data_IF_332062755169
#
_entry.id   IF_332062755169
#
_cell.length_a   1.000
_cell.length_b   1.000
_cell.length_c   1.000
_cell.angle_alpha   90.00
_cell.angle_beta   90.00
_cell.angle_gamma   90.00
#
_symmetry.space_group_name_H-M   'P 1'
#
loop_
_entity.id
_entity.type
_entity.pdbx_description
1 polymer ?
#
# COMPACT_ATOMS: atom_id res chain seq x y z
N UNK A 1 67.02 -15.25 -39.80
CA UNK A 1 66.09 -14.32 -39.35
C UNK A 1 65.21 -14.67 -38.29
N UNK A 2 65.67 -13.48 -37.17
CA UNK A 2 64.74 -13.45 -36.28
C UNK A 2 63.45 -12.83 -36.23
N UNK A 3 62.36 -13.96 -35.99
CA UNK A 3 60.82 -13.47 -36.31
C UNK A 3 60.58 -12.72 -34.64
N UNK A 4 60.39 -11.60 -34.75
CA UNK A 4 59.68 -10.45 -33.59
C UNK A 4 58.53 -11.35 -32.85
N UNK A 5 58.45 -11.64 -31.77
CA UNK A 5 56.95 -12.26 -30.80
C UNK A 5 55.84 -11.27 -31.32
N UNK A 6 54.95 -11.16 -32.12
CA UNK A 6 53.81 -10.60 -32.29
C UNK A 6 52.96 -10.84 -30.54
N UNK A 7 53.38 -9.32 -30.41
CA UNK A 7 52.47 -9.03 -28.96
C UNK A 7 51.40 -8.74 -29.39
N UNK A 8 50.00 -10.26 -29.30
CA UNK A 8 48.53 -9.47 -29.19
C UNK A 8 48.44 -9.04 -28.17
N UNK A 9 47.57 -7.54 -28.05
CA UNK A 9 47.15 -7.07 -26.68
C UNK A 9 46.27 -8.20 -25.96
N UNK A 10 46.58 -8.41 -24.58
CA UNK A 10 45.60 -8.91 -24.40
C UNK A 10 44.38 -8.25 -23.74
N UNK A 11 43.08 -8.54 -24.49
CA UNK A 11 42.10 -7.83 -23.92
C UNK A 11 41.90 -7.75 -22.38
N UNK A 12 41.91 -6.53 -21.63
CA UNK A 12 41.77 -6.62 -20.56
C UNK A 12 39.96 -7.11 -20.44
N UNK A 13 39.78 -8.35 -19.72
CA UNK A 13 38.43 -8.46 -19.45
C UNK A 13 37.98 -7.32 -18.34
N UNK A 14 36.81 -7.15 -19.21
CA UNK A 14 35.63 -6.29 -18.64
C UNK A 14 34.95 -6.63 -17.86
N UNK A 15 35.13 -6.14 -16.29
CA UNK A 15 34.73 -6.47 -14.88
C UNK A 15 32.77 -6.24 -15.23
N UNK A 16 32.31 -7.71 -14.98
CA UNK A 16 30.96 -7.63 -15.30
C UNK A 16 30.19 -6.45 -14.28
N UNK A 17 30.80 -5.53 -13.50
CA UNK A 17 29.41 -4.50 -12.76
C UNK A 17 30.18 -3.46 -13.88
N UNK A 18 30.99 -3.59 -14.35
CA UNK A 18 31.18 -2.22 -15.30
C UNK A 18 30.62 -2.52 -16.93
N UNK A 19 30.72 -3.91 -17.41
CA UNK A 19 29.50 -4.51 -18.31
C UNK A 19 28.26 -4.00 -17.88
N UNK A 20 27.50 -4.00 -16.99
CA UNK A 20 25.66 -3.69 -16.68
C UNK A 20 25.90 -2.28 -16.72
N UNK A 21 26.91 -1.60 -15.99
CA UNK A 21 26.63 -0.22 -16.48
C UNK A 21 26.42 0.45 -17.63
N UNK A 22 27.55 -0.23 -18.51
CA UNK A 22 27.65 0.25 -19.73
C UNK A 22 26.42 -0.13 -20.58
N UNK A 23 25.94 -1.58 -20.05
CA UNK A 23 24.41 -1.71 -21.16
C UNK A 23 23.03 -0.70 -20.75
N UNK A 24 23.49 -0.16 -19.22
CA UNK A 24 22.27 0.77 -18.66
C UNK A 24 22.38 1.89 -19.39
N UNK A 25 24.00 2.50 -19.54
CA UNK A 25 24.08 3.74 -20.61
C UNK A 25 23.97 3.43 -21.91
N UNK A 26 24.38 2.59 -22.64
CA UNK A 26 23.92 2.15 -23.89
C UNK A 26 22.37 2.53 -24.25
N UNK A 27 21.48 1.40 -23.27
CA UNK A 27 19.92 1.75 -23.26
C UNK A 27 19.68 3.04 -23.03
N UNK A 28 19.87 4.27 -22.47
CA UNK A 28 19.51 5.32 -22.37
C UNK A 28 19.96 6.17 -23.48
N UNK A 29 21.30 5.93 -24.41
CA UNK A 29 21.56 6.57 -25.25
C UNK A 29 20.89 6.60 -26.61
N UNK A 30 20.13 7.32 -27.29
CA UNK A 30 19.28 7.57 -28.66
C UNK A 30 19.55 7.23 -29.66
N UNK A 31 21.16 7.71 -29.71
CA UNK A 31 22.14 7.36 -30.81
C UNK A 31 22.07 5.75 -31.17
N UNK A 32 22.61 4.94 -29.56
CA UNK A 32 22.72 3.67 -29.54
C UNK A 32 21.61 2.93 -30.01
N UNK A 33 20.15 3.15 -29.49
CA UNK A 33 18.82 3.03 -29.70
C UNK A 33 18.79 3.07 -31.19
N UNK A 34 18.71 3.75 -31.86
CA UNK A 34 18.47 4.09 -33.04
C UNK A 34 19.27 2.93 -34.00
N UNK A 35 20.46 2.99 -33.83
CA UNK A 35 21.65 1.96 -34.59
C UNK A 35 21.24 0.45 -34.35
N UNK A 36 20.85 0.22 -33.02
CA UNK A 36 19.73 -1.11 -32.08
C UNK A 36 18.83 -1.28 -33.42
N UNK A 37 17.60 -0.68 -33.15
CA UNK A 37 16.41 -0.94 -34.01
C UNK A 37 16.51 -0.95 -35.59
N UNK A 38 17.54 -0.22 -35.75
CA UNK A 38 18.21 -0.22 -37.74
C UNK A 38 19.07 -1.52 -38.04
N UNK A 39 19.34 -2.26 -37.10
CA UNK A 39 19.76 -3.48 -37.35
C UNK A 39 21.33 -3.91 -37.07
N UNK A 40 22.28 -2.65 -37.15
CA UNK A 40 23.37 -2.21 -37.22
C UNK A 40 24.58 -3.23 -36.48
N UNK A 41 24.88 -4.32 -37.52
CA UNK A 41 25.73 -5.23 -37.01
C UNK A 41 26.86 -4.44 -35.71
N UNK A 42 27.28 -3.50 -35.84
CA UNK A 42 28.40 -2.74 -34.60
C UNK A 42 27.41 -3.17 -32.90
N UNK A 43 26.59 -2.42 -33.38
CA UNK A 43 25.80 -2.60 -32.28
C UNK A 43 25.74 -3.71 -31.73
N UNK A 44 25.19 -4.47 -32.22
CA UNK A 44 24.57 -5.96 -32.05
C UNK A 44 25.68 -6.98 -31.57
N UNK A 45 27.19 -6.43 -32.05
CA UNK A 45 28.26 -7.24 -31.49
C UNK A 45 28.63 -6.24 -30.57
N UNK A 46 28.42 -5.23 -29.64
CA UNK A 46 28.80 -4.45 -28.80
C UNK A 46 27.95 -5.17 -27.58
N UNK A 47 26.44 -5.01 -27.61
CA UNK A 47 26.23 -5.59 -26.54
C UNK A 47 25.82 -6.81 -26.37
N UNK A 48 26.23 -7.80 -27.40
CA UNK A 48 26.69 -9.19 -27.54
C UNK A 48 28.08 -9.38 -26.49
N UNK A 49 28.90 -8.69 -26.61
CA UNK A 49 29.97 -8.61 -25.51
C UNK A 49 29.69 -8.02 -24.43
N UNK A 50 29.16 -7.24 -24.28
CA UNK A 50 28.96 -6.16 -23.10
C UNK A 50 28.13 -7.19 -22.45
N UNK A 51 26.97 -7.91 -22.60
CA UNK A 51 26.45 -9.22 -21.83
C UNK A 51 26.45 -10.42 -21.90
N UNK A 52 27.81 -11.04 -22.15
CA UNK A 52 28.91 -11.86 -21.87
C UNK A 52 29.49 -11.33 -20.86
N UNK A 53 30.02 -10.37 -20.87
CA UNK A 53 30.84 -9.98 -19.66
C UNK A 53 30.04 -9.64 -18.32
N UNK A 54 28.97 -9.18 -18.57
CA UNK A 54 27.70 -8.78 -17.47
C UNK A 54 27.08 -10.06 -17.38
N UNK A 55 26.78 -11.12 -17.52
CA UNK A 55 26.30 -12.76 -17.70
C UNK A 55 27.15 -14.11 -17.84
N UNK A 56 28.39 -13.86 -17.03
CA UNK A 56 29.38 -14.67 -17.68
C UNK A 56 28.19 -16.48 -16.54
N UNK A 57 27.85 -17.73 -18.26
CA UNK A 57 27.34 -18.57 -17.76
C UNK A 57 26.12 -18.58 -18.48
N UNK A 58 25.41 -17.52 -19.05
CA UNK A 58 23.75 -17.50 -19.80
C UNK A 58 24.08 -18.11 -21.24
N UNK A 59 25.82 -17.95 -21.65
CA UNK A 59 25.36 -18.68 -23.75
C UNK A 59 25.95 -20.32 -23.60
N UNK A 60 25.43 -20.66 -24.27
CA UNK A 60 25.33 -21.91 -24.53
C UNK A 60 26.44 -22.23 -26.05
N UNK A 61 27.93 -22.02 -25.89
CA UNK A 61 28.58 -22.01 -27.57
C UNK A 61 27.65 -23.16 -28.10
N UNK A 62 27.32 -24.08 -27.85
CA UNK A 62 27.12 -25.63 -28.59
C UNK A 62 25.73 -25.45 -29.53
N UNK A 63 24.89 -24.72 -28.90
CA UNK A 63 23.50 -24.43 -30.02
C UNK A 63 23.66 -22.91 -30.47
N UNK A 64 23.84 -21.98 -30.28
CA UNK A 64 24.28 -20.72 -30.83
C UNK A 64 23.07 -19.95 -30.23
N UNK A 65 22.42 -20.48 -29.31
CA UNK A 65 21.11 -19.70 -28.61
C UNK A 65 21.27 -19.25 -27.35
N UNK A 66 20.87 -17.93 -27.20
CA UNK A 66 21.08 -17.48 -25.30
C UNK A 66 20.07 -18.15 -25.12
N UNK A 67 20.69 -19.08 -23.91
CA UNK A 67 19.89 -19.51 -22.79
C UNK A 67 18.31 -18.67 -22.63
N UNK A 68 17.50 -19.27 -22.85
CA UNK A 68 16.49 -18.39 -22.28
C UNK A 68 16.11 -18.06 -20.84
N UNK A 69 16.90 -18.37 -20.09
CA UNK A 69 17.33 -18.51 -19.00
C UNK A 69 17.96 -16.90 -18.54
N UNK A 70 18.43 -16.26 -19.28
CA UNK A 70 19.04 -15.01 -18.56
C UNK A 70 18.06 -14.38 -17.64
N UNK A 71 18.38 -14.18 -16.47
CA UNK A 71 17.70 -13.70 -15.39
C UNK A 71 16.77 -12.28 -16.08
N UNK A 72 15.73 -12.36 -16.30
CA UNK A 72 14.81 -11.26 -16.43
C UNK A 72 15.25 -9.94 -16.01
N UNK A 73 14.99 -9.34 -16.68
CA UNK A 73 15.43 -8.04 -15.71
C UNK A 73 14.33 -7.42 -15.16
N UNK A 74 14.52 -6.70 -13.42
CA UNK A 74 13.40 -6.56 -12.93
C UNK A 74 12.17 -6.07 -13.30
N UNK A 75 11.27 -6.85 -13.13
CA UNK A 75 9.59 -6.71 -13.61
C UNK A 75 9.54 -5.11 -13.50
N UNK A 76 8.16 -4.88 -13.79
CA UNK A 76 7.99 -3.72 -13.64
C UNK A 76 7.36 -3.24 -12.37
N UNK A 77 6.64 -4.58 -11.76
CA UNK A 77 6.63 -4.86 -10.05
C UNK A 77 7.75 -4.27 -9.56
N UNK A 78 8.67 -5.16 -9.75
CA UNK A 78 10.20 -5.19 -8.91
C UNK A 78 10.43 -3.33 -8.99
N UNK A 79 10.70 -2.99 -10.22
CA UNK A 79 10.91 -1.73 -10.51
C UNK A 79 9.93 -0.63 -10.03
N UNK A 80 8.37 -0.79 -9.67
CA UNK A 80 7.84 0.52 -8.80
C UNK A 80 7.99 0.05 -7.30
N UNK A 81 8.33 -1.57 -6.97
CA UNK A 81 8.25 -1.19 -5.61
C UNK A 81 10.12 -0.94 -4.87
N UNK A 82 10.90 -0.99 -6.04
CA UNK A 82 12.38 -0.15 -5.83
C UNK A 82 11.89 1.42 -5.57
N UNK A 83 11.22 1.78 -6.38
CA UNK A 83 11.04 3.34 -6.45
C UNK A 83 10.12 3.94 -5.52
N UNK A 84 9.15 2.96 -4.50
CA UNK A 84 8.47 3.21 -3.32
C UNK A 84 9.38 3.21 -2.37
N UNK A 85 10.36 2.54 -2.29
CA UNK A 85 11.64 1.96 -0.98
C UNK A 85 12.15 3.29 -1.34
N UNK A 86 12.79 3.60 -2.70
CA UNK A 86 13.53 5.49 -2.62
C UNK A 86 12.42 6.50 -2.42
N UNK A 87 11.39 6.37 -2.10
CA UNK A 87 10.51 7.78 -2.25
C UNK A 87 10.49 7.76 -0.70
N UNK A 88 10.10 6.70 0.00
CA UNK A 88 10.34 6.50 1.65
C UNK A 88 11.21 7.25 2.10
N UNK A 89 12.70 7.03 1.49
CA UNK A 89 13.89 8.00 2.07
C UNK A 89 13.83 9.12 1.76
N UNK A 90 13.61 9.46 0.84
CA UNK A 90 13.62 11.29 0.11
C UNK A 90 12.54 12.09 1.20
N UNK A 91 14.06 12.94 1.71
CA UNK A 91 13.09 14.00 2.83
C UNK A 91 12.10 14.69 2.06
N UNK A 92 12.70 14.96 0.88
CA UNK A 92 11.47 16.12 -0.21
C UNK A 92 10.40 15.69 -0.39
N UNK A 93 10.11 14.40 -0.72
CA UNK A 93 9.12 13.70 -1.16
C UNK A 93 8.33 13.54 0.44
N UNK A 94 8.56 12.97 0.93
CA UNK A 94 8.14 12.83 2.39
C UNK A 94 7.41 14.26 3.34
N UNK A 95 8.33 15.49 2.58
CA UNK A 95 7.46 16.52 3.26
C UNK A 95 6.70 17.01 2.55
N UNK A 96 7.01 17.00 1.13
CA UNK A 96 5.16 16.82 0.02
C UNK A 96 4.12 16.03 0.24
N UNK A 97 4.24 14.79 0.62
CA UNK A 97 3.76 14.02 1.07
C UNK A 97 2.62 14.38 2.84
N UNK A 98 3.18 14.72 3.63
CA UNK A 98 3.00 15.53 4.54
C UNK A 98 1.92 17.00 4.71
N UNK A 99 2.33 17.53 3.31
CA UNK A 99 1.55 18.33 3.01
C UNK A 99 0.57 18.72 2.17
N UNK A 100 0.50 16.88 2.18
CA UNK A 100 -1.17 16.53 1.33
C UNK A 100 -1.08 17.03 -0.15
N UNK A 101 0.49 17.23 -1.08
CA UNK A 101 0.74 17.62 -2.17
C UNK A 101 -0.10 16.56 -3.09
N UNK A 102 -0.62 16.79 -4.07
CA UNK A 102 -1.41 16.03 -4.93
C UNK A 102 -0.93 15.50 -6.05
N UNK A 103 0.33 16.00 -6.50
CA UNK A 103 1.21 15.40 -7.28
C UNK A 103 1.75 13.89 -6.72
N UNK A 104 2.50 14.53 -5.35
CA UNK A 104 3.03 12.89 -5.00
C UNK A 104 2.03 12.25 -4.43
N UNK A 105 0.92 11.85 -3.95
CA UNK A 105 -0.51 11.15 -3.96
C UNK A 105 -0.25 10.42 -5.53
N UNK A 106 -0.70 11.13 -6.43
CA UNK A 106 -0.66 10.56 -7.70
C UNK A 106 0.53 9.53 -8.18
N UNK A 107 2.14 10.12 -7.69
CA UNK A 107 2.92 9.14 -8.26
C UNK A 107 3.09 8.52 -7.48
N UNK A 108 2.59 8.44 -5.98
CA UNK A 108 2.70 7.16 -5.17
C UNK A 108 1.11 6.42 -5.49
N UNK A 109 0.16 6.21 -5.84
CA UNK A 109 -1.12 6.03 -6.14
C UNK A 109 -0.42 4.90 -7.46
N UNK A 110 0.49 5.41 -8.73
CA UNK A 110 0.79 5.61 -9.70
C UNK A 110 1.52 3.88 -9.81
N UNK A 111 2.48 4.46 -8.52
CA UNK A 111 3.41 2.97 -7.95
C UNK A 111 3.14 1.88 -7.65
N UNK A 112 2.19 2.29 -6.42
CA UNK A 112 1.37 1.28 -6.21
C UNK A 112 0.40 0.17 -6.60
N UNK A 113 -0.31 0.78 -8.04
CA UNK A 113 -1.03 0.01 -8.95
C UNK A 113 0.23 -0.70 -10.11
N UNK A 114 1.49 -0.28 -10.20
CA UNK A 114 2.22 -1.03 -11.06
C UNK A 114 2.89 -2.25 -10.14
N UNK A 115 3.29 -1.62 -8.75
CA UNK A 115 3.72 -2.67 -7.64
C UNK A 115 2.89 -3.71 -7.57
N UNK A 116 1.65 -3.90 -7.64
CA UNK A 116 0.67 -4.48 -7.19
C UNK A 116 -0.53 -4.76 -8.80
N UNK A 117 -0.03 -5.22 -9.44
CA UNK A 117 -0.80 -5.30 -10.68
C UNK A 117 -2.10 -6.09 -10.74
N UNK A 118 -2.09 -6.85 -9.83
CA UNK A 118 -3.10 -7.66 -9.13
C UNK A 118 -4.07 -7.43 -8.12
N UNK A 119 -4.00 -6.21 -7.38
CA UNK A 119 -5.12 -5.94 -6.16
C UNK A 119 -5.47 -4.71 -6.58
N UNK A 120 -5.24 -3.88 -7.45
CA UNK A 120 -5.87 -2.25 -7.91
C UNK A 120 -7.49 -3.10 -8.90
N UNK A 121 -8.23 -3.62 -8.73
CA UNK A 121 -9.68 -3.19 -8.72
C UNK A 121 -9.83 -4.65 -9.44
N UNK A 122 -10.48 -5.80 -8.43
CA UNK A 122 -11.19 -6.46 -8.75
C UNK A 122 -12.44 -5.40 -9.32
N UNK A 123 -12.50 -5.37 -10.69
CA UNK A 123 -13.64 -4.71 -11.51
C UNK A 123 -14.74 -5.39 -10.92
N UNK A 124 -15.54 -4.68 -9.92
CA UNK A 124 -17.08 -5.32 -9.60
C UNK A 124 -17.76 -5.81 -10.42
N UNK A 125 -18.16 -6.77 -10.46
CA UNK A 125 -18.73 -6.84 -12.02
C UNK A 125 -19.96 -6.55 -12.25
N UNK A 126 -20.18 -5.07 -12.77
CA UNK A 126 -21.05 -4.42 -12.61
C UNK A 126 -22.48 -5.31 -13.04
N UNK A 127 -22.87 -6.16 -13.53
CA UNK A 127 -24.15 -7.16 -13.36
C UNK A 127 -23.98 -7.25 -11.58
N UNK A 128 -24.14 -6.36 -10.66
CA UNK A 128 -25.29 -6.21 -9.47
C UNK A 128 -26.63 -6.49 -9.99
N UNK A 129 -27.44 -7.43 -9.90
CA UNK A 129 -28.51 -7.12 -9.87
C UNK A 129 -29.59 -5.94 -9.21
N UNK A 130 -30.37 -4.70 -9.75
CA UNK A 130 -31.03 -3.93 -9.04
C UNK A 130 -31.35 -4.50 -7.56
N UNK A 131 -31.36 -3.81 -6.27
CA UNK A 131 -31.63 -3.81 -5.28
C UNK A 131 -32.81 -4.64 -5.20
N UNK A 132 -33.10 -6.30 -4.87
CA UNK A 132 -33.74 -6.84 -4.28
C UNK A 132 -34.68 -6.43 -3.28
N UNK A 133 -35.67 -6.78 -3.13
CA UNK A 133 -36.61 -5.82 -2.19
C UNK A 133 -35.99 -6.04 -0.27
N UNK A 134 -34.99 -7.08 -0.53
CA UNK A 134 -34.26 -7.05 1.00
C UNK A 134 -33.21 -6.36 1.38
N UNK A 135 -32.64 -5.61 0.42
CA UNK A 135 -31.71 -4.24 0.61
C UNK A 135 -32.36 -3.47 1.32
N UNK A 136 -33.65 -2.56 1.11
CA UNK A 136 -34.43 -1.50 1.26
C UNK A 136 -34.57 -2.28 2.89
N UNK A 137 -34.88 -3.77 3.54
CA UNK A 137 -35.27 -4.10 4.79
C UNK A 137 -34.00 -4.06 5.42
N UNK A 138 -32.87 -4.32 5.23
CA UNK A 138 -31.71 -4.34 5.46
C UNK A 138 -31.14 -3.01 5.96
N UNK A 139 -31.27 -1.96 4.97
CA UNK A 139 -31.29 -0.62 5.51
C UNK A 139 -32.21 -0.05 6.50
N UNK A 140 -33.00 -0.05 6.56
CA UNK A 140 -33.82 -0.11 8.05
C UNK A 140 -34.11 -0.68 8.92
N UNK A 141 -33.15 -1.53 9.21
CA UNK A 141 -32.41 -2.28 10.37
C UNK A 141 -31.35 -1.60 10.44
N UNK A 142 -30.81 -0.56 10.35
CA UNK A 142 -29.49 0.11 10.50
C UNK A 142 -29.34 1.61 10.56
N UNK A 143 -30.42 1.87 11.38
CA UNK A 143 -30.47 3.40 11.47
C UNK A 143 -29.55 3.81 12.00
N UNK A 144 -28.70 5.23 11.40
CA UNK A 144 -27.81 5.79 11.80
C UNK A 144 -27.80 5.92 13.39
N UNK A 145 -27.25 5.96 14.74
CA UNK A 145 -27.45 5.92 15.86
C UNK A 145 -27.27 7.64 16.05
N UNK A 146 -28.15 7.89 16.94
CA UNK A 146 -27.55 9.69 18.12
C UNK A 146 -26.62 9.44 18.77
N UNK A 147 -25.52 10.74 19.00
CA UNK A 147 -24.31 10.67 19.55
C UNK A 147 -24.65 9.64 21.43
N UNK A 148 -26.04 10.49 21.60
CA UNK A 148 -26.33 9.38 22.92
C UNK A 148 -26.70 8.36 22.91
N UNK A 149 -27.13 7.54 21.78
CA UNK A 149 -27.27 6.31 22.15
C UNK A 149 -26.08 5.04 22.18
N UNK A 150 -24.96 5.93 21.79
CA UNK A 150 -23.92 4.90 21.79
C UNK A 150 -23.28 4.78 23.53
N UNK A 151 -23.46 2.96 23.38
CA UNK A 151 -22.70 2.89 24.86
C UNK A 151 -21.37 2.87 24.89
N UNK A 152 -20.74 4.20 25.44
CA UNK A 152 -19.52 4.20 25.90
C UNK A 152 -18.88 3.59 26.88
N UNK A 153 -17.55 2.89 26.75
CA UNK A 153 -16.99 2.59 28.10
C UNK A 153 -16.48 2.95 29.11
N UNK A 154 -16.62 2.69 30.33
CA UNK A 154 -16.30 3.32 31.22
C UNK A 154 -15.00 3.37 31.64
N UNK A 155 -14.36 4.60 30.63
CA UNK A 155 -13.15 4.88 30.97
C UNK A 155 -12.71 5.35 32.43
N UNK A 156 -11.79 4.55 33.36
CA UNK A 156 -11.56 5.10 34.79
C UNK A 156 -9.86 4.96 34.67
N UNK A 157 -9.73 5.86 35.20
CA UNK A 157 -8.32 6.20 35.89
C UNK A 157 -8.13 4.85 36.97
N UNK A 158 -6.71 4.78 37.19
CA UNK A 158 -6.67 3.57 38.26
C UNK A 158 -7.02 4.09 39.48
N UNK A 159 -7.30 5.11 39.66
CA UNK A 159 -8.37 5.69 41.28
C UNK A 159 -9.76 5.56 40.80
N UNK A 160 -10.36 5.24 40.14
CA UNK A 160 -11.38 4.83 39.56
C UNK A 160 -12.31 5.67 39.15
N UNK A 161 -11.59 7.24 38.65
CA UNK A 161 -12.13 8.48 38.64
C UNK A 161 -12.34 8.93 36.79
N UNK A 162 -13.51 9.08 36.43
CA UNK A 162 -13.54 9.76 35.01
C UNK A 162 -12.90 11.07 35.24
N UNK A 163 -11.95 10.60 33.71
CA UNK A 163 -11.08 12.44 33.55
C UNK A 163 -12.43 13.34 32.74
N UNK A 164 -12.24 14.33 32.98
CA UNK A 164 -13.06 15.37 31.97
C UNK A 164 -12.73 15.32 30.76
N UNK A 165 -11.34 15.19 29.93
CA UNK A 165 -10.75 15.11 28.40
C UNK A 165 -11.36 14.15 28.45
N UNK A 166 -11.60 12.32 28.99
CA UNK A 166 -11.83 11.57 28.22
C UNK A 166 -13.75 11.25 28.28
N UNK A 167 -14.63 12.04 28.75
CA UNK A 167 -16.06 12.67 28.89
C UNK A 167 -15.96 13.26 27.39
N UNK A 168 -14.75 14.15 27.08
CA UNK A 168 -14.81 15.14 25.89
C UNK A 168 -14.53 14.23 24.49
N UNK A 169 -13.64 13.45 24.49
CA UNK A 169 -13.14 12.56 23.55
C UNK A 169 -14.08 11.52 22.99
N UNK A 170 -14.70 10.65 24.37
CA UNK A 170 -15.76 9.64 24.33
C UNK A 170 -17.05 10.58 23.56
N UNK A 171 -17.39 11.74 23.62
CA UNK A 171 -18.81 11.95 23.29
C UNK A 171 -18.33 12.83 21.65
N UNK A 172 -17.10 13.69 21.18
CA UNK A 172 -16.48 13.70 20.41
C UNK A 172 -16.73 12.77 18.95
N UNK A 173 -16.11 11.63 19.62
CA UNK A 173 -16.23 10.25 18.54
C UNK A 173 -17.62 9.64 18.31
N UNK A 174 -18.64 9.93 19.92
CA UNK A 174 -19.94 9.46 19.41
C UNK A 174 -20.77 10.08 18.18
N UNK A 175 -20.22 11.69 18.17
CA UNK A 175 -20.84 13.16 17.50
C UNK A 175 -20.29 12.25 15.58
N UNK A 176 -19.22 12.16 16.05
CA UNK A 176 -18.20 11.42 14.71
C UNK A 176 -18.80 10.05 13.73
N UNK A 177 -19.06 9.32 14.90
CA UNK A 177 -19.75 7.82 14.48
C UNK A 177 -21.12 7.81 14.10
N UNK A 178 -21.54 9.07 14.59
CA UNK A 178 -23.34 9.21 14.29
C UNK A 178 -23.12 10.08 12.83
N UNK A 179 -21.96 10.78 12.42
CA UNK A 179 -22.15 11.77 10.52
C UNK A 179 -21.69 10.97 10.07
N UNK A 180 -21.17 9.57 10.38
CA UNK A 180 -20.77 8.62 9.77
C UNK A 180 -21.82 7.66 9.21
N UNK A 181 -23.17 7.60 10.13
CA UNK A 181 -24.92 7.12 9.92
C UNK A 181 -24.29 5.43 10.48
N UNK A 182 -23.23 5.37 11.38
CA UNK A 182 -22.63 4.07 12.29
C UNK A 182 -24.47 3.80 13.10
N UNK A 183 -24.68 2.75 12.56
CA UNK A 183 -25.98 2.05 14.02
C UNK A 183 -25.11 1.85 15.31
N UNK A 184 -26.13 2.06 16.67
CA UNK A 184 -26.07 1.90 18.15
C UNK A 184 -24.97 0.77 17.77
N UNK A 185 -25.02 -0.48 17.35
CA UNK A 185 -24.47 -1.38 17.83
C UNK A 185 -22.91 -1.33 17.51
N UNK A 186 -22.58 -1.16 16.16
CA UNK A 186 -21.21 -0.87 15.58
C UNK A 186 -20.48 -0.16 16.05
N UNK A 187 -21.11 1.14 16.16
CA UNK A 187 -20.32 2.53 16.84
C UNK A 187 -20.29 1.95 18.34
N UNK A 188 -21.33 1.62 19.30
CA UNK A 188 -20.45 1.59 20.74
C UNK A 188 -19.68 -0.05 20.58
N UNK A 189 -19.26 -1.14 19.91
CA UNK A 189 -18.46 -2.03 19.57
C UNK A 189 -17.11 -1.27 19.24
N UNK A 190 -17.11 -0.51 18.66
CA UNK A 190 -16.08 0.14 17.64
C UNK A 190 -15.39 0.95 19.40
N UNK A 191 -15.89 2.05 19.68
CA UNK A 191 -16.01 2.49 21.13
C UNK A 191 -15.43 1.15 22.21
N UNK A 192 -15.54 0.51 22.35
CA UNK A 192 -15.64 -0.42 23.81
C UNK A 192 -14.01 -0.99 23.21
N UNK A 193 -14.07 -1.39 21.94
CA UNK A 193 -12.79 -2.22 21.50
C UNK A 193 -11.47 -0.79 20.93
N UNK A 194 -12.31 0.02 20.80
CA UNK A 194 -11.04 1.43 20.65
C UNK A 194 -10.56 1.20 22.23
N UNK A 195 -11.38 1.56 23.11
CA UNK A 195 -10.91 1.86 24.89
C UNK A 195 -9.93 0.99 24.92
N UNK A 196 -10.55 -0.33 24.70
CA UNK A 196 -9.78 -1.38 24.80
C UNK A 196 -8.21 -1.20 24.40
N UNK A 197 -8.02 -1.04 22.97
CA UNK A 197 -7.05 -1.13 21.77
C UNK A 197 -5.92 0.21 22.38
N UNK A 198 -6.43 1.08 23.17
CA UNK A 198 -5.63 2.23 23.27
C UNK A 198 -5.24 1.87 25.36
N UNK A 199 -5.87 1.43 25.97
CA UNK A 199 -5.55 1.08 27.39
C UNK A 199 -4.53 0.31 27.07
N UNK A 200 -5.04 -1.05 26.26
CA UNK A 200 -3.32 -1.91 26.32
C UNK A 200 -2.35 -1.27 25.38
N UNK A 201 -2.15 -0.38 24.41
CA UNK A 201 -1.16 0.25 23.94
C UNK A 201 -0.17 1.49 24.29
N UNK A 202 -1.42 1.84 24.91
CA UNK A 202 -0.99 3.55 25.93
C UNK A 202 0.93 3.00 26.25
N UNK A 203 0.78 2.07 27.53
CA UNK A 203 2.51 2.31 27.59
C UNK A 203 3.56 0.98 27.05
N UNK A 204 2.93 0.59 25.70
CA UNK A 204 3.86 -0.19 24.70
C UNK A 204 5.28 1.13 24.33
N UNK A 205 6.34 0.32 24.25
CA UNK A 205 7.28 0.66 23.16
C UNK A 205 6.61 0.57 22.53
N UNK A 206 7.80 1.24 21.08
CA UNK A 206 7.64 1.35 19.82
C UNK A 206 7.61 0.06 19.23
N UNK A 207 8.60 -0.73 19.29
CA UNK A 207 8.91 -2.26 18.86
C UNK A 207 7.67 -3.22 19.72
N UNK A 208 7.21 -3.22 20.55
CA UNK A 208 6.58 -3.74 21.29
C UNK A 208 4.81 -3.03 20.65
N UNK A 209 4.28 -1.76 20.27
CA UNK A 209 3.29 -1.37 19.62
C UNK A 209 3.43 -2.08 17.96
N UNK A 210 4.57 -2.02 17.45
CA UNK A 210 4.93 -2.87 15.88
C UNK A 210 4.78 -3.88 16.12
N UNK A 211 4.83 -5.39 17.47
CA UNK A 211 4.41 -6.34 17.36
C UNK A 211 3.13 -6.55 17.48
N UNK A 212 2.46 -5.71 17.91
CA UNK A 212 0.48 -5.93 18.30
C UNK A 212 0.49 -5.16 17.08
N UNK A 213 0.55 -4.40 16.23
CA UNK A 213 0.01 -3.88 14.87
C UNK A 213 0.48 -5.26 13.82
N UNK A 214 1.49 -5.61 13.74
CA UNK A 214 1.57 -7.03 12.80
C UNK A 214 0.68 -8.35 13.75
N UNK A 215 0.67 -8.44 15.01
CA UNK A 215 -0.64 -9.53 14.92
C UNK A 215 -1.82 -8.98 14.58
N UNK A 216 -2.28 -7.62 14.55
CA UNK A 216 -3.77 -7.27 14.32
C UNK A 216 -3.77 -7.65 12.87
N UNK A 217 -2.42 -7.36 12.12
CA UNK A 217 -2.44 -7.19 10.55
C UNK A 217 -2.76 -8.93 9.88
N UNK A 218 -2.04 -9.70 10.73
CA UNK A 218 -2.19 -11.11 10.93
C UNK A 218 -3.81 -11.43 10.72
N UNK A 219 -4.38 -10.59 11.41
CA UNK A 219 -5.30 -11.56 11.91
C UNK A 219 -6.62 -11.04 10.77
N UNK A 220 -6.41 -9.75 10.27
CA UNK A 220 -7.42 -9.21 9.10
C UNK A 220 -6.86 -9.91 7.71
N UNK A 221 -5.65 -10.57 7.59
CA UNK A 221 -4.94 -11.22 6.76
C UNK A 221 -5.62 -12.51 6.51
N UNK A 222 -5.45 -13.05 8.06
CA UNK A 222 -6.34 -14.42 8.00
C UNK A 222 -8.23 -14.30 7.41
N UNK A 223 -8.79 -12.91 7.54
CA UNK A 223 -9.92 -12.64 7.75
C UNK A 223 -10.53 -12.71 6.04
N UNK A 224 -9.74 -12.03 5.50
CA UNK A 224 -9.74 -11.42 3.95
C UNK A 224 -8.96 -12.12 3.01
N UNK A 225 -7.73 -12.45 4.01
CA UNK A 225 -6.75 -13.23 2.04
C UNK A 225 -6.25 -12.00 1.57
N UNK A 226 -6.51 -12.53 0.43
CA UNK A 226 -5.73 -11.69 -0.88
C UNK A 226 -6.48 -9.94 -0.76
N UNK A 227 -7.43 -9.85 -0.48
CA UNK A 227 -8.27 -8.68 -0.23
C UNK A 227 -7.96 -7.76 1.33
N UNK A 228 -7.49 -7.96 2.06
CA UNK A 228 -7.03 -7.79 2.82
C UNK A 228 -6.14 -6.08 2.56
N UNK A 229 -5.77 -5.65 1.56
CA UNK A 229 -5.15 -4.33 1.73
C UNK A 229 -6.68 -3.56 0.85
N UNK A 230 -7.17 -3.76 0.01
CA UNK A 230 -8.57 -2.95 -0.58
C UNK A 230 -9.30 -3.01 0.30
N UNK A 231 -9.83 -3.71 1.73
CA UNK A 231 -10.63 -3.72 2.33
C UNK A 231 -10.38 -2.75 3.89
N UNK A 232 -8.98 -2.99 4.14
CA UNK A 232 -8.45 -1.54 4.84
C UNK A 232 -8.09 -0.20 4.26
N UNK A 233 -7.97 0.15 2.79
CA UNK A 233 -8.38 1.22 2.09
C UNK A 233 -9.22 1.25 2.02
N UNK A 234 -10.87 0.93 1.87
CA UNK A 234 -12.40 1.48 2.06
C UNK A 234 -12.84 1.41 3.82
N UNK A 235 -12.19 1.01 4.41
CA UNK A 235 -12.35 0.80 5.82
C UNK A 235 -11.90 2.48 6.13
N UNK A 236 -10.75 2.76 5.85
CA UNK A 236 -9.58 4.50 5.57
C UNK A 236 -10.33 5.72 4.93
N UNK A 237 -10.91 4.81 3.58
CA UNK A 237 -11.97 6.07 3.23
C UNK A 237 -13.38 6.42 3.92
N UNK A 238 -13.42 5.55 4.58
CA UNK A 238 -14.94 5.90 5.55
C UNK A 238 -14.56 6.62 6.76
N UNK A 239 -13.53 6.48 7.39
CA UNK A 239 -12.74 7.57 8.21
C UNK A 239 -12.05 8.86 7.94
N UNK A 240 -12.04 9.17 6.75
CA UNK A 240 -11.63 9.85 5.65
C UNK A 240 -13.07 11.01 5.64
N UNK A 241 -13.95 10.25 4.74
CA UNK A 241 -15.14 10.65 4.27
C UNK A 241 -15.83 11.36 5.91
N UNK A 242 -15.77 10.75 7.03
CA UNK A 242 -16.40 11.68 8.40
C UNK A 242 -15.86 12.21 8.72
N UNK A 243 -13.82 12.31 8.86
CA UNK A 243 -13.35 13.49 9.17
C UNK A 243 -13.56 14.62 8.28
N UNK A 244 -14.23 14.53 6.70
CA UNK A 244 -14.63 15.74 6.53
C UNK A 244 -15.77 16.22 6.47
N UNK A 245 -16.33 15.70 7.19
CA UNK A 245 -17.76 16.25 7.57
C UNK A 245 -17.41 16.79 8.90
N UNK A 246 -16.77 16.42 9.64
CA UNK A 246 -16.33 16.81 11.10
C UNK A 246 -15.07 16.40 11.44
N UNK A 247 -14.30 17.70 11.29
CA UNK A 247 -12.61 17.41 11.28
C UNK A 247 -12.64 17.26 12.91
N UNK A 248 -11.69 17.03 12.91
CA UNK A 248 -10.99 16.04 13.92
C UNK A 248 -10.70 14.37 14.42
N UNK A 249 -11.18 13.96 13.61
CA UNK A 249 -11.29 12.28 13.71
C UNK A 249 -10.20 12.18 13.57
N UNK A 250 -9.43 12.62 12.55
CA UNK A 250 -8.22 11.94 11.74
C UNK A 250 -7.09 12.22 12.91
N UNK A 251 -7.40 13.11 13.79
CA UNK A 251 -6.18 13.68 15.00
C UNK A 251 -6.33 13.07 16.02
N UNK A 252 -7.51 12.89 16.75
CA UNK A 252 -8.02 11.82 18.16
C UNK A 252 -7.79 10.38 17.48
N UNK A 253 -7.53 9.84 16.51
CA UNK A 253 -7.35 8.39 15.99
C UNK A 253 -5.67 8.81 16.30
N UNK A 254 -5.26 9.58 15.49
CA UNK A 254 -3.57 9.41 15.76
C UNK A 254 -3.07 9.44 16.71
N UNK A 255 -3.67 10.49 18.02
CA UNK A 255 -3.50 10.13 19.08
C UNK A 255 -3.58 9.11 19.75
N UNK A 256 -4.50 7.69 19.06
CA UNK A 256 -4.44 6.56 19.65
C UNK A 256 -4.61 5.53 18.86
N UNK A 257 -2.72 5.58 18.64
CA UNK A 257 -2.45 4.23 17.51
C UNK A 257 -2.96 2.96 17.57
N UNK A 258 -3.45 2.71 18.82
CA UNK A 258 -3.71 1.14 19.00
C UNK A 258 -5.38 1.01 18.61
N UNK A 259 -5.93 1.97 18.41
CA UNK A 259 -7.34 2.18 18.10
C UNK A 259 -7.39 1.81 16.07
N UNK A 260 -6.38 2.50 15.77
CA UNK A 260 -6.09 2.37 14.21
C UNK A 260 -5.37 0.75 13.50
N UNK A 261 -4.66 0.58 14.72
CA UNK A 261 -4.38 -1.16 13.83
C UNK A 261 -5.23 -1.86 15.05
N UNK A 262 -5.78 -1.99 15.74
CA UNK A 262 -7.26 -2.93 15.83
C UNK A 262 -7.56 -3.60 14.78
N UNK A 263 -7.73 -5.13 14.71
CA UNK A 263 -8.32 -5.26 13.48
C UNK A 263 -9.66 -5.85 13.53
N UNK A 264 -10.92 -5.55 14.64
CA UNK A 264 -12.40 -5.57 14.58
C UNK A 264 -12.73 -4.53 14.77
N UNK A 265 -11.58 -3.07 15.28
CA UNK A 265 -12.12 -1.41 14.35
C UNK A 265 -12.28 -1.79 13.13
N UNK A 266 -10.72 -1.82 12.71
CA UNK A 266 -11.42 -1.90 10.93
C UNK A 266 -11.87 -2.63 10.74
N UNK A 267 -12.16 -3.89 10.73
CA UNK A 267 -13.31 -4.87 10.13
C UNK A 267 -14.96 -4.15 10.45
N UNK A 268 -15.02 -3.77 11.59
CA UNK A 268 -16.39 -2.57 11.51
C UNK A 268 -16.02 -1.59 10.27
N UNK A 269 -15.39 -1.05 10.32
CA UNK A 269 -15.50 0.04 9.76
C UNK A 269 -15.52 -0.08 8.14
N UNK A 270 -14.73 -1.27 7.93
CA UNK A 270 -14.73 -1.60 6.75
C UNK A 270 -16.56 -2.46 6.22
N UNK A 271 -16.79 -3.12 7.09
CA UNK A 271 -18.63 -3.58 6.89
C UNK A 271 -19.43 -2.51 6.83
N UNK A 272 -19.28 -1.06 7.68
CA UNK A 272 -20.22 -0.28 7.47
C UNK A 272 -20.10 0.38 6.04
N UNK A 273 -18.21 0.75 5.73
CA UNK A 273 -17.87 1.25 4.39
C UNK A 273 -18.79 0.88 3.21
N UNK A 274 -18.64 -0.97 3.20
CA UNK A 274 -19.14 -1.52 2.00
C UNK A 274 -20.65 -1.26 2.26
N UNK A 275 -21.20 -1.30 2.95
CA UNK A 275 -23.09 -1.15 3.13
C UNK A 275 -23.02 0.24 2.83
N UNK A 276 -22.42 1.80 3.11
CA UNK A 276 -22.88 3.07 2.47
C UNK A 276 -22.39 2.89 0.86
N UNK A 277 -21.21 2.45 0.33
CA UNK A 277 -20.80 2.09 -0.95
C UNK A 277 -21.82 1.48 -1.65
N UNK A 278 -22.26 0.55 -1.39
CA UNK A 278 -23.35 -0.13 -2.00
C UNK A 278 -24.73 0.43 -2.29
N UNK A 279 -25.42 1.36 -1.37
CA UNK A 279 -26.00 2.69 -1.08
C UNK A 279 -26.04 3.40 -2.10
N UNK A 280 -24.98 4.04 -2.25
CA UNK A 280 -24.55 4.78 -3.34
C UNK A 280 -24.04 4.88 -4.68
N UNK A 281 -23.93 3.49 -4.97
CA UNK A 281 -24.18 3.01 -6.25
C UNK A 281 -25.27 2.57 -6.67
N UNK A 282 -26.42 1.90 -5.86
CA UNK A 282 -27.56 1.72 -6.63
C UNK A 282 -28.73 3.08 -6.53
N UNK A 283 -28.15 3.66 -5.80
CA UNK A 283 -29.08 5.46 -5.87
C UNK A 283 -28.84 5.95 -6.83
N UNK A 284 -27.66 5.98 -8.21
CA UNK A 284 -27.64 6.54 -9.30
C UNK A 284 -27.72 5.68 -10.54
#
# INVERSE_FOLDING_TARGET
MNDAPSNTPTSAAVDAGQARAEIAKLKSDPAFQSSWGSGNADARQRMHQLHQAAYPGSFNPNDGTMSSDAPAGPTVAEQAQTRIAALRKDPEWAKRWANRDAQARMEFDSLMQKAYPGETSTSIDPTVPAPDATAQEIDAAFKPAQPHEYEMPVITDEAGNHGPNETRAAQYFGEALSVGGLPREIGSHILREGARADAITRNMTDAQFQTYADQQRGILEKMWGEKTSANIELAKRLVHEIDEAKPGLKAVLNAMPGVQANANVIAQLYMQAQRLFDRNVKGK
#
